data_IF_642899341643
#
_entry.id   IF_642899341643
#
_cell.length_a   1.000
_cell.length_b   1.000
_cell.length_c   1.000
_cell.angle_alpha   90.00
_cell.angle_beta   90.00
_cell.angle_gamma   90.00
#
_symmetry.space_group_name_H-M   'P 1'
#
loop_
_entity.id
_entity.type
_entity.pdbx_description
1 polymer ?
#
# COMPACT_ATOMS: atom_id res chain seq x y z
N UNK A 1 -17.16 -2.19 -11.13
CA UNK A 1 -16.45 -1.76 -10.34
C UNK A 1 -17.37 -1.21 -9.34
N UNK A 2 -18.17 -1.57 -8.65
CA UNK A 2 -18.89 -1.10 -7.60
C UNK A 2 -18.91 -2.05 -6.51
N UNK A 3 -17.88 -3.35 -7.00
CA UNK A 3 -17.62 -4.48 -5.85
C UNK A 3 -16.50 -4.30 -5.13
N UNK A 4 -15.75 -3.59 -6.37
CA UNK A 4 -13.99 -3.17 -5.77
C UNK A 4 -14.05 -1.85 -4.85
N UNK A 5 -14.89 -0.49 -5.27
CA UNK A 5 -15.39 0.59 -4.24
C UNK A 5 -15.72 -0.09 -2.94
N UNK A 6 -16.70 -0.87 -3.08
CA UNK A 6 -17.59 -1.52 -1.71
C UNK A 6 -16.05 -2.15 -0.95
N UNK A 7 -15.23 -3.15 -1.30
CA UNK A 7 -14.54 -3.18 -0.86
C UNK A 7 -13.09 -2.34 -0.06
N UNK A 8 -12.99 -1.06 -0.92
CA UNK A 8 -12.64 -0.03 -0.11
C UNK A 8 -12.23 0.23 0.60
N UNK A 9 -13.89 0.41 0.70
CA UNK A 9 -14.78 0.80 1.85
C UNK A 9 -14.95 0.54 3.40
N UNK A 10 -14.97 -1.23 2.96
CA UNK A 10 -14.55 -2.18 4.01
C UNK A 10 -13.39 -2.01 4.56
N UNK A 11 -12.18 -1.53 4.33
CA UNK A 11 -10.94 -1.77 4.87
C UNK A 11 -10.85 -0.14 5.17
N UNK A 12 -12.21 0.89 5.45
CA UNK A 12 -11.60 2.12 6.03
C UNK A 12 -11.25 3.20 5.08
N UNK A 13 -12.18 4.26 4.51
CA UNK A 13 -12.00 4.84 3.12
C UNK A 13 -10.64 5.14 3.11
N UNK A 14 -10.38 6.10 4.46
CA UNK A 14 -9.17 6.51 4.83
C UNK A 14 -7.64 5.99 4.46
N UNK A 15 -7.50 4.72 4.92
CA UNK A 15 -6.93 3.96 4.75
C UNK A 15 -7.08 3.37 3.61
N UNK A 16 -7.62 3.15 2.54
CA UNK A 16 -7.30 2.12 1.59
C UNK A 16 -7.03 3.07 0.49
N UNK A 17 -7.87 4.50 0.45
CA UNK A 17 -7.61 5.65 -1.10
C UNK A 17 -6.25 6.40 -0.84
N UNK A 18 -5.65 6.72 0.28
CA UNK A 18 -4.27 6.94 0.91
C UNK A 18 -3.47 5.92 -0.23
N UNK A 19 -3.73 4.43 0.50
CA UNK A 19 -2.66 3.45 -0.16
C UNK A 19 -3.20 3.29 -1.76
N UNK A 20 -4.07 3.38 -2.22
CA UNK A 20 -4.14 3.68 -3.64
C UNK A 20 -3.52 4.89 -4.59
N UNK A 21 -4.10 5.81 -3.57
CA UNK A 21 -3.10 7.35 -4.39
C UNK A 21 -1.71 6.53 -4.38
N UNK A 22 -0.98 6.23 -3.04
CA UNK A 22 0.22 6.02 -2.95
C UNK A 22 0.72 5.17 -4.42
N UNK A 23 0.11 4.26 -4.58
CA UNK A 23 0.50 3.04 -5.93
C UNK A 23 0.21 3.91 -7.21
N UNK A 24 -1.00 4.65 -7.66
CA UNK A 24 -0.66 5.75 -8.12
C UNK A 24 0.62 6.66 -8.46
N UNK A 25 0.98 7.40 -7.49
CA UNK A 25 2.59 7.62 -7.37
C UNK A 25 3.41 7.30 -7.57
N UNK A 26 3.33 5.95 -7.10
CA UNK A 26 4.80 5.08 -7.37
C UNK A 26 4.69 4.65 -9.19
N UNK A 27 3.13 4.17 -9.97
CA UNK A 27 3.44 4.00 -11.00
C UNK A 27 3.82 5.64 -12.01
N UNK A 28 3.27 6.52 -11.48
CA UNK A 28 3.84 7.61 -12.33
C UNK A 28 5.47 8.39 -11.94
N UNK A 29 5.98 8.22 -11.02
CA UNK A 29 7.32 7.89 -10.81
C UNK A 29 7.67 7.07 -11.64
N UNK A 30 7.52 5.66 -11.87
CA UNK A 30 8.47 5.26 -12.82
C UNK A 30 8.24 4.91 -14.15
N UNK A 31 6.74 5.43 -14.49
CA UNK A 31 6.67 5.99 -15.93
C UNK A 31 7.56 7.26 -16.25
N UNK A 32 7.77 8.25 -15.42
CA UNK A 32 8.53 9.20 -15.97
C UNK A 32 10.02 9.43 -16.17
N UNK A 33 10.63 8.17 -15.05
CA UNK A 33 11.99 7.73 -15.42
C UNK A 33 11.97 7.37 -16.71
N UNK A 34 11.35 6.11 -16.75
CA UNK A 34 11.27 5.83 -18.38
C UNK A 34 11.59 6.50 -19.39
N UNK A 35 10.87 7.36 -19.32
CA UNK A 35 10.83 8.63 -20.58
C UNK A 35 11.89 9.23 -20.13
N UNK A 36 11.86 9.95 -19.34
CA UNK A 36 13.13 11.07 -18.84
C UNK A 36 14.65 10.84 -19.18
N UNK A 37 14.66 9.25 -18.49
CA UNK A 37 16.00 8.03 -18.86
C UNK A 37 17.37 8.83 -18.00
N UNK A 38 16.65 9.68 -16.46
CA UNK A 38 17.80 10.07 -15.84
C UNK A 38 16.95 10.01 -14.77
N UNK A 39 17.54 10.95 -13.12
CA UNK A 39 17.69 10.97 -11.97
C UNK A 39 17.16 9.33 -11.66
N UNK A 40 17.43 7.91 -12.45
CA UNK A 40 17.54 6.80 -11.76
C UNK A 40 17.30 6.23 -10.19
N UNK A 41 18.53 7.09 -9.49
CA UNK A 41 18.83 6.55 -7.98
C UNK A 41 18.19 7.20 -7.28
N UNK A 42 17.63 8.72 -7.37
CA UNK A 42 16.58 9.45 -6.80
C UNK A 42 15.25 8.80 -6.64
N UNK A 43 14.91 8.29 -7.95
CA UNK A 43 13.25 7.80 -8.33
C UNK A 43 13.48 6.28 -7.85
N UNK A 44 14.57 5.50 -7.91
CA UNK A 44 14.54 4.51 -7.12
C UNK A 44 14.36 4.50 -5.29
N UNK A 45 14.99 5.82 -4.66
CA UNK A 45 15.39 5.84 -3.44
C UNK A 45 13.65 6.30 -3.34
N UNK A 46 13.27 7.24 -3.75
CA UNK A 46 11.46 7.96 -3.44
C UNK A 46 10.38 6.36 -3.49
N UNK A 47 10.79 5.85 -4.63
CA UNK A 47 9.91 4.69 -4.44
C UNK A 47 9.93 3.55 -3.51
N UNK A 48 11.06 3.35 -2.87
CA UNK A 48 11.46 2.67 -1.92
C UNK A 48 10.50 3.66 -0.61
N UNK A 49 10.69 4.39 -0.50
CA UNK A 49 10.05 5.42 0.64
C UNK A 49 9.11 5.13 0.80
N UNK A 50 8.14 5.25 -0.51
CA UNK A 50 6.65 5.40 -0.44
C UNK A 50 5.89 4.01 -0.20
N UNK A 51 7.40 3.12 -0.68
CA UNK A 51 6.30 1.60 -1.00
C UNK A 51 6.28 1.47 0.87
N UNK A 52 7.29 1.15 1.31
CA UNK A 52 7.73 1.52 2.67
C UNK A 52 6.37 2.39 3.88
N UNK A 53 6.20 3.65 3.42
CA UNK A 53 4.75 4.35 3.83
C UNK A 53 3.83 3.71 3.44
N UNK A 54 3.67 3.07 2.43
CA UNK A 54 2.43 2.25 2.21
C UNK A 54 2.04 1.22 3.41
N UNK A 55 3.07 0.42 3.41
CA UNK A 55 2.77 -0.73 4.59
C UNK A 55 2.74 -0.22 5.92
N UNK A 56 3.48 0.89 6.49
CA UNK A 56 3.46 1.64 7.75
C UNK A 56 1.91 2.18 7.79
N UNK A 57 1.56 2.35 6.82
CA UNK A 57 -0.11 2.99 6.60
C UNK A 57 -1.10 1.94 6.59
N UNK A 58 -0.92 0.91 5.87
CA UNK A 58 -1.76 -0.44 6.07
C UNK A 58 -1.50 -0.89 7.53
N UNK A 59 -0.56 -0.87 8.62
CA UNK A 59 -0.39 -1.22 9.59
C UNK A 59 -1.35 -0.29 10.26
N UNK A 60 -1.61 0.96 10.32
CA UNK A 60 -1.85 2.11 11.20
C UNK A 60 -3.44 1.46 10.80
N UNK A 61 -3.88 1.03 9.61
CA UNK A 61 -5.23 0.96 9.76
C UNK A 61 -5.66 -0.43 10.30
N UNK A 62 -4.72 -1.72 10.28
CA UNK A 62 -4.64 -2.84 10.99
C UNK A 62 -5.04 -2.41 12.46
N UNK A 63 -4.45 -1.68 13.29
CA UNK A 63 -4.26 -1.21 14.41
C UNK A 63 -5.91 -0.54 14.36
N UNK A 64 -6.89 0.84 13.70
CA UNK A 64 -7.70 0.99 13.81
C UNK A 64 -8.84 0.39 14.26
N UNK A 65 -8.12 -0.72 12.81
CA UNK A 65 -9.86 -1.91 12.77
C UNK A 65 -9.69 -2.79 13.74
N UNK A 66 -8.67 -3.06 14.58
CA UNK A 66 -8.53 -3.98 16.23
C UNK A 66 -9.30 -2.94 17.09
N UNK A 67 -9.27 -2.11 16.94
CA UNK A 67 -9.15 -1.13 18.27
C UNK A 67 -10.87 -1.19 18.16
N UNK A 68 -11.20 -0.92 16.88
CA UNK A 68 -13.21 -0.68 16.55
C UNK A 68 -14.00 -2.11 17.09
N UNK A 69 -12.98 -3.25 16.46
CA UNK A 69 -13.10 -4.48 17.20
C UNK A 69 -13.34 -4.82 18.90
N UNK A 70 -12.66 -4.60 19.25
CA UNK A 70 -12.46 -4.68 20.67
C UNK A 70 -13.28 -3.39 21.53
N UNK A 71 -13.69 -2.12 20.88
CA UNK A 71 -14.68 -1.31 21.25
C UNK A 71 -16.38 -1.72 21.00
N UNK A 72 -16.23 -2.83 19.96
CA UNK A 72 -17.67 -3.05 19.82
C UNK A 72 -18.05 -4.32 20.95
N UNK A 73 -16.94 -5.01 21.18
CA UNK A 73 -17.37 -6.01 22.31
C UNK A 73 -17.93 -5.42 23.34
N UNK A 74 -16.50 -4.32 23.71
CA UNK A 74 -16.59 -3.69 25.14
C UNK A 74 -18.09 -2.75 25.50
N UNK A 75 -18.34 -2.41 24.34
CA UNK A 75 -19.66 -1.51 24.64
C UNK A 75 -20.92 -2.63 24.61
N UNK A 76 -20.61 -4.15 24.34
CA UNK A 76 -22.05 -5.14 24.53
C UNK A 76 -22.23 -5.88 25.58
N UNK A 77 -20.76 -5.86 26.09
CA UNK A 77 -20.35 -6.86 27.22
C UNK A 77 -20.47 -8.49 26.83
N UNK A 78 -20.79 -8.93 25.60
CA UNK A 78 -20.61 -10.01 25.20
C UNK A 78 -19.81 -10.07 23.97
N UNK A 79 -18.91 -11.20 23.97
CA UNK A 79 -17.83 -11.38 22.72
C UNK A 79 -18.91 -12.17 21.40
N UNK A 80 -19.36 -11.79 20.45
CA UNK A 80 -20.10 -12.83 19.07
C UNK A 80 -19.10 -12.40 17.85
N UNK A 81 -19.11 -13.10 17.27
CA UNK A 81 -18.48 -13.41 15.74
C UNK A 81 -19.05 -11.98 15.01
N UNK A 82 -20.36 -11.56 14.84
CA UNK A 82 -20.96 -10.19 14.88
C UNK A 82 -20.05 -9.30 15.05
N UNK A 83 -20.15 -8.90 16.23
CA UNK A 83 -19.17 -7.54 16.15
C UNK A 83 -18.02 -7.43 16.38
N UNK A 84 -16.72 -8.39 15.97
CA UNK A 84 -15.33 -8.36 15.67
C UNK A 84 -15.54 -8.00 13.93
N UNK A 85 -16.42 -8.62 13.31
CA UNK A 85 -16.67 -8.65 11.93
C UNK A 85 -16.32 -7.27 11.26
N UNK A 86 -16.79 -6.16 10.89
CA UNK A 86 -16.20 -5.08 10.57
C UNK A 86 -14.84 -5.08 11.13
N UNK A 87 -14.18 -4.45 12.09
CA UNK A 87 -13.39 -4.19 12.48
C UNK A 87 -12.05 -4.98 12.22
N UNK A 88 -12.63 -6.60 12.21
CA UNK A 88 -11.04 -7.27 11.87
C UNK A 88 -11.43 -7.26 10.35
N UNK A 89 -12.33 -7.36 9.26
CA UNK A 89 -11.72 -6.88 7.98
C UNK A 89 -10.99 -5.76 7.54
N UNK A 90 -11.75 -4.38 8.03
CA UNK A 90 -10.94 -3.04 8.20
C UNK A 90 -9.17 -3.39 8.20
N UNK A 91 -9.09 -4.30 9.56
CA UNK A 91 -7.30 -4.09 9.97
C UNK A 91 -6.77 -5.86 9.33
N UNK A 92 -7.85 -6.20 8.29
CA UNK A 92 -6.72 -7.21 7.26
C UNK A 92 -6.71 -6.60 6.07
N UNK A 93 -7.45 -5.59 5.68
CA UNK A 93 -7.49 -5.31 4.35
C UNK A 93 -6.62 -3.94 3.82
N UNK A 94 -6.17 -2.86 5.64
CA UNK A 94 -5.03 -2.28 5.58
C UNK A 94 -3.64 -2.77 4.98
N UNK A 95 -3.31 -4.12 5.92
CA UNK A 95 -2.09 -4.51 5.37
C UNK A 95 -2.20 -5.00 4.60
N UNK A 96 -2.76 -5.63 3.68
CA UNK A 96 -3.17 -6.72 2.62
C UNK A 96 -2.63 -5.47 1.35
N UNK A 97 -3.50 -4.13 1.44
CA UNK A 97 -3.11 -3.34 0.24
C UNK A 97 -1.46 -2.45 0.46
N UNK A 98 -1.25 -2.53 1.63
CA UNK A 98 0.19 -1.78 1.98
C UNK A 98 1.03 -2.90 1.30
N UNK A 99 1.26 -4.18 1.46
CA UNK A 99 1.74 -4.88 1.24
C UNK A 99 1.92 -5.18 -0.43
N UNK A 100 0.11 -4.88 -0.95
CA UNK A 100 0.83 -5.56 -2.72
C UNK A 100 1.43 -4.16 -3.42
N UNK A 101 1.28 -3.04 -2.71
CA UNK A 101 1.71 -1.52 -3.08
C UNK A 101 3.26 -2.22 -3.25
N UNK A 102 3.48 -2.13 -1.75
CA UNK A 102 4.79 -2.37 -1.74
C UNK A 102 5.45 -3.63 -2.41
N UNK A 103 5.11 -4.60 -2.67
CA UNK A 103 5.14 -5.86 -4.16
C UNK A 103 5.49 -5.10 -5.42
N UNK A 104 5.20 -4.37 -5.83
CA UNK A 104 4.64 -3.33 -6.96
C UNK A 104 5.85 -2.44 -7.08
N UNK A 105 5.74 -1.82 -6.34
CA UNK A 105 7.13 -0.74 -6.07
C UNK A 105 8.60 -1.38 -6.02
N UNK A 106 8.59 -2.70 -5.42
CA UNK A 106 9.61 -3.53 -5.77
C UNK A 106 9.76 -4.05 -6.73
N UNK A 107 9.21 -4.63 -7.87
CA UNK A 107 9.56 -4.88 -8.88
C UNK A 107 9.43 -3.56 -9.77
N UNK A 108 9.03 -2.66 -9.82
CA UNK A 108 9.53 -1.08 -10.40
C UNK A 108 10.97 -0.94 -10.32
N UNK A 109 11.43 -1.23 -8.66
CA UNK A 109 12.79 -0.61 -8.79
C UNK A 109 13.93 -1.71 -8.82
N UNK A 110 13.03 -3.04 -9.60
CA UNK A 110 14.41 -4.01 -9.81
C UNK A 110 14.50 -3.42 -11.33
N UNK A 111 13.10 -3.57 -11.81
CA UNK A 111 13.31 -3.03 -13.58
C UNK A 111 13.80 -1.58 -13.58
N UNK A 112 13.97 -0.83 -12.87
CA UNK A 112 14.72 0.32 -12.95
C UNK A 112 16.24 0.45 -12.64
N UNK A 113 16.53 -0.62 -11.64
CA UNK A 113 18.18 -0.77 -11.48
C UNK A 113 18.82 -1.16 -12.72
N UNK A 114 17.99 -2.72 -13.50
CA UNK A 114 18.30 -3.12 -14.73
C UNK A 114 18.61 -2.18 -15.77
N UNK A 115 17.49 -1.66 -15.95
CA UNK A 115 17.75 -0.03 -16.92
C UNK A 115 18.76 0.62 -16.77
N UNK A 116 19.20 1.44 -15.19
CA UNK A 116 20.30 1.99 -15.19
C UNK A 116 21.36 1.71 -15.37
N UNK A 117 21.81 0.26 -14.95
CA UNK A 117 22.96 -0.61 -15.25
C UNK A 117 23.60 -0.37 -16.84
N UNK A 118 22.21 -0.57 -17.61
CA UNK A 118 22.34 -0.58 -19.15
C UNK A 118 22.60 0.23 -19.63
N UNK A 119 22.26 1.46 -18.70
CA UNK A 119 22.32 2.72 -19.74
C UNK A 119 23.79 3.24 -19.19
N UNK A 120 24.09 2.70 -18.05
CA UNK A 120 25.74 3.12 -17.30
C UNK A 120 26.68 2.34 -18.16
N UNK A 121 26.46 1.30 -19.14
CA UNK A 121 27.91 0.74 -20.05
C UNK A 121 28.31 -0.40 -18.49
N UNK A 122 27.88 -0.41 -17.45
CA UNK A 122 28.64 -1.42 -16.68
C UNK A 122 28.15 -2.70 -16.70
N UNK A 123 27.84 -3.35 -17.95
CA UNK A 123 27.38 -4.64 -18.36
C UNK A 123 27.97 -4.83 -19.84
N UNK A 124 28.65 -4.47 -20.37
CA UNK A 124 29.37 -4.54 -21.79
C UNK A 124 31.01 -4.74 -21.08
#
# INVERSE_FOLDING_TARGET
>A
MEQAIAKFNEGGPVITYTIVLLLIVIVALFIKVIITKNEYSKTISLISSIAWFAVAWGFLGRTFGLIIAFDNVSAHGELTVALLAEGLKMALLGPLLGIFVFIIGRVEMIILIIIQRKEAGIGE
#
